data_IF_598295700543
#
_entry.id   IF_598295700543
#
_cell.length_a   1.000
_cell.length_b   1.000
_cell.length_c   1.000
_cell.angle_alpha   90.00
_cell.angle_beta   90.00
_cell.angle_gamma   90.00
#
_symmetry.space_group_name_H-M   'P 1'
#
loop_
_entity.id
_entity.type
_entity.pdbx_description
1 polymer ?
#
# COMPACT_ATOMS: atom_id res chain seq x y z
N UNK A 1 -36.40 -37.68 -5.80
CA UNK A 1 -36.38 -36.53 -5.48
C UNK A 1 -35.24 -35.87 -4.15
N UNK A 2 -35.61 -36.50 -3.41
CA UNK A 2 -34.68 -36.04 -1.92
C UNK A 2 -32.91 -37.47 -1.91
N UNK A 3 -33.85 -38.48 -2.58
CA UNK A 3 -32.26 -39.31 -2.55
C UNK A 3 -31.33 -39.30 -3.24
N UNK A 4 -31.75 -38.53 -5.14
CA UNK A 4 -30.87 -38.03 -6.20
C UNK A 4 -30.33 -36.78 -5.77
N UNK A 5 -30.99 -35.55 -5.58
CA UNK A 5 -30.35 -34.39 -4.37
C UNK A 5 -29.39 -34.89 -3.28
N UNK A 6 -29.53 -36.03 -2.21
CA UNK A 6 -28.18 -35.86 -1.72
C UNK A 6 -27.05 -36.87 -2.83
N UNK A 7 -27.55 -37.59 -3.45
CA UNK A 7 -26.63 -38.17 -4.41
C UNK A 7 -25.96 -37.26 -5.17
N UNK A 8 -26.35 -35.97 -6.18
CA UNK A 8 -25.89 -34.99 -6.50
C UNK A 8 -25.12 -34.19 -5.70
N UNK A 9 -25.38 -33.84 -4.56
CA UNK A 9 -24.55 -33.57 -3.65
C UNK A 9 -23.36 -34.14 -2.84
N UNK A 10 -23.30 -35.81 -2.65
CA UNK A 10 -21.90 -36.22 -2.62
C UNK A 10 -21.09 -36.42 -3.10
N UNK A 11 -21.68 -36.26 -5.16
CA UNK A 11 -20.66 -35.85 -6.09
C UNK A 11 -20.10 -34.75 -5.88
N UNK A 12 -21.05 -33.35 -6.29
CA UNK A 12 -20.28 -32.58 -6.16
C UNK A 12 -18.89 -32.41 -4.60
N UNK A 13 -19.43 -32.85 -3.34
CA UNK A 13 -18.81 -33.22 -2.62
C UNK A 13 -17.24 -33.82 -2.90
N UNK A 14 -17.19 -34.97 -3.68
CA UNK A 14 -15.90 -35.41 -4.14
C UNK A 14 -15.43 -34.89 -5.17
N UNK A 15 -16.08 -33.45 -6.22
CA UNK A 15 -15.41 -32.89 -7.12
C UNK A 15 -15.01 -31.44 -5.95
N UNK A 16 -15.17 -31.19 -4.85
CA UNK A 16 -14.83 -30.14 -3.71
C UNK A 16 -13.25 -30.07 -3.54
N UNK A 17 -12.80 -31.95 -2.86
CA UNK A 17 -12.41 -32.78 -2.30
C UNK A 17 -11.26 -32.83 -3.53
N UNK A 18 -11.16 -33.01 -4.68
CA UNK A 18 -10.86 -33.02 -5.82
C UNK A 18 -9.65 -31.89 -6.32
N UNK A 19 -10.71 -30.56 -6.40
CA UNK A 19 -10.53 -28.92 -6.17
C UNK A 19 -8.95 -29.05 -4.91
N UNK A 20 -9.52 -29.48 -3.71
CA UNK A 20 -8.71 -29.40 -2.85
C UNK A 20 -6.89 -30.08 -3.12
N UNK A 21 -7.40 -31.27 -3.18
CA UNK A 21 -6.05 -31.94 -4.14
C UNK A 21 -5.47 -31.29 -5.14
N UNK A 22 -6.01 -30.67 -6.16
CA UNK A 22 -5.56 -29.62 -7.27
C UNK A 22 -4.43 -28.47 -6.55
N UNK A 23 -5.65 -28.27 -5.69
CA UNK A 23 -4.99 -26.89 -4.99
C UNK A 23 -3.64 -26.68 -4.24
N UNK A 24 -3.74 -28.42 -3.48
CA UNK A 24 -2.40 -28.54 -2.48
C UNK A 24 -1.31 -28.64 -3.94
N UNK A 25 -1.06 -29.39 -4.73
CA UNK A 25 -0.98 -29.65 -5.87
C UNK A 25 -0.12 -27.96 -6.37
N UNK A 26 -1.10 -27.59 -6.90
CA UNK A 26 -0.31 -25.92 -7.15
C UNK A 26 0.34 -25.35 -6.24
N UNK A 27 0.26 -25.66 -4.90
CA UNK A 27 1.06 -24.93 -4.18
C UNK A 27 2.09 -25.54 -3.89
N UNK A 28 2.24 -26.66 -4.01
CA UNK A 28 3.86 -27.29 -3.76
C UNK A 28 4.49 -26.74 -4.94
N UNK A 29 3.87 -26.83 -6.52
CA UNK A 29 4.85 -26.08 -7.45
C UNK A 29 5.26 -24.70 -7.60
N UNK A 30 4.00 -23.77 -6.77
CA UNK A 30 4.39 -22.60 -6.92
C UNK A 30 5.78 -22.49 -5.65
N UNK A 31 5.73 -23.15 -4.37
CA UNK A 31 6.57 -23.17 -3.74
C UNK A 31 8.08 -23.27 -3.91
N UNK A 32 8.31 -24.45 -5.27
CA UNK A 32 9.51 -24.61 -6.03
C UNK A 32 9.81 -23.83 -6.80
N UNK A 33 8.88 -23.24 -7.27
CA UNK A 33 9.10 -22.20 -8.26
C UNK A 33 9.50 -20.75 -6.98
N UNK A 34 9.24 -20.55 -6.27
CA UNK A 34 9.47 -19.57 -5.53
C UNK A 34 10.91 -19.97 -5.23
N UNK A 35 11.33 -21.16 -4.54
CA UNK A 35 12.63 -21.62 -4.55
C UNK A 35 13.66 -21.04 -5.22
N UNK A 36 13.54 -21.27 -6.68
CA UNK A 36 14.17 -21.53 -7.81
C UNK A 36 14.32 -19.43 -8.18
N UNK A 37 12.78 -19.12 -7.98
CA UNK A 37 13.60 -17.36 -8.14
C UNK A 37 13.77 -16.71 -7.23
N UNK A 38 14.13 -17.46 -5.53
CA UNK A 38 14.85 -16.60 -4.45
C UNK A 38 16.45 -17.28 -5.13
N UNK A 39 16.33 -18.58 -5.51
CA UNK A 39 18.15 -18.75 -5.90
C UNK A 39 18.47 -17.49 -6.89
N UNK A 40 17.67 -17.09 -8.30
CA UNK A 40 18.18 -16.45 -8.95
C UNK A 40 17.89 -15.12 -8.85
N UNK A 41 17.40 -14.69 -7.74
CA UNK A 41 16.52 -13.19 -7.27
C UNK A 41 15.30 -12.92 -8.55
N UNK A 42 14.93 -13.21 -9.12
CA UNK A 42 13.91 -12.94 -9.71
C UNK A 42 12.72 -12.50 -8.73
N UNK A 43 11.87 -11.27 -9.63
CA UNK A 43 10.64 -10.70 -8.57
C UNK A 43 9.51 -11.86 -8.26
N UNK A 44 9.11 -11.84 -7.15
CA UNK A 44 8.13 -12.72 -7.01
C UNK A 44 6.38 -12.55 -7.97
N UNK A 45 6.41 -10.94 -8.14
CA UNK A 45 5.60 -10.29 -8.86
C UNK A 45 5.76 -10.09 -10.50
N UNK A 46 5.08 -11.05 -11.18
CA UNK A 46 5.55 -10.96 -12.51
C UNK A 46 4.19 -11.14 -13.43
N UNK A 47 3.94 -9.83 -13.78
CA UNK A 47 2.33 -9.16 -14.38
C UNK A 47 2.62 -9.64 -15.62
N UNK A 48 3.46 -9.64 -16.10
CA UNK A 48 3.45 -10.07 -17.69
C UNK A 48 2.59 -11.54 -17.82
N UNK A 49 3.43 -12.08 -17.59
CA UNK A 49 2.82 -14.17 -17.13
C UNK A 49 1.76 -13.78 -16.11
N UNK A 50 0.91 -13.35 -15.41
CA UNK A 50 0.20 -13.82 -14.99
C UNK A 50 -1.07 -13.29 -15.94
N UNK A 51 -1.01 -11.90 -16.75
CA UNK A 51 -1.94 -11.32 -17.33
C UNK A 51 -1.89 -12.68 -18.66
N UNK A 52 -0.96 -13.01 -19.07
CA UNK A 52 -0.84 -14.44 -20.30
C UNK A 52 -1.61 -15.02 -19.99
N UNK A 53 -1.35 -15.90 -18.64
CA UNK A 53 -2.13 -16.84 -18.06
C UNK A 53 -3.34 -16.72 -17.55
N UNK A 54 -3.83 -15.46 -17.34
CA UNK A 54 -5.34 -15.39 -17.23
C UNK A 54 -6.33 -15.53 -18.60
N UNK A 55 -5.44 -14.63 -19.19
CA UNK A 55 -6.15 -14.71 -21.22
C UNK A 55 -6.34 -16.11 -21.39
N UNK A 56 -5.27 -16.71 -21.44
CA UNK A 56 -5.22 -18.39 -22.07
C UNK A 56 -6.32 -18.94 -20.82
N UNK A 57 -5.92 -18.63 -19.97
CA UNK A 57 -7.25 -19.57 -18.78
C UNK A 57 -9.15 -19.36 -18.97
N UNK A 58 -9.24 -17.70 -19.90
CA UNK A 58 -10.20 -17.42 -20.02
C UNK A 58 -11.07 -18.19 -21.23
N UNK A 59 -10.16 -18.04 -22.20
CA UNK A 59 -10.10 -18.82 -23.59
C UNK A 59 -10.31 -20.42 -23.45
N UNK A 60 -9.59 -20.53 -22.42
CA UNK A 60 -10.04 -22.58 -22.15
C UNK A 60 -11.30 -22.67 -21.38
N UNK A 61 -11.68 -21.87 -20.53
CA UNK A 61 -13.00 -21.75 -19.62
C UNK A 61 -14.05 -21.50 -20.24
N UNK A 62 -13.98 -20.55 -21.37
CA UNK A 62 -15.11 -20.16 -22.20
C UNK A 62 -15.48 -21.78 -23.32
N UNK A 63 -14.31 -21.97 -24.12
CA UNK A 63 -14.39 -23.24 -24.68
C UNK A 63 -14.93 -24.58 -24.14
N UNK A 64 -14.90 -24.93 -22.71
CA UNK A 64 -15.52 -25.64 -21.60
C UNK A 64 -16.84 -25.06 -21.29
N UNK A 65 -17.47 -24.00 -21.65
CA UNK A 65 -18.99 -23.36 -21.00
C UNK A 65 -18.76 -23.53 -19.56
N UNK A 66 -17.87 -23.08 -19.24
CA UNK A 66 -17.12 -22.15 -17.77
C UNK A 66 -17.11 -20.76 -17.85
N UNK A 67 -18.03 -19.88 -17.44
CA UNK A 67 -17.60 -18.61 -17.15
C UNK A 67 -16.28 -17.86 -16.95
N UNK A 68 -15.66 -16.97 -17.65
CA UNK A 68 -14.32 -16.50 -17.81
C UNK A 68 -13.86 -16.03 -16.97
N UNK A 69 -15.13 -15.30 -16.15
CA UNK A 69 -14.90 -14.63 -14.99
C UNK A 69 -14.32 -15.28 -13.63
N UNK A 70 -15.53 -16.52 -13.67
CA UNK A 70 -15.26 -17.32 -12.75
C UNK A 70 -13.70 -17.84 -12.28
N UNK A 71 -13.29 -18.69 -13.68
CA UNK A 71 -11.94 -18.97 -13.70
C UNK A 71 -10.82 -18.00 -13.23
N UNK A 72 -11.29 -16.61 -14.19
CA UNK A 72 -10.26 -15.70 -13.39
C UNK A 72 -10.59 -15.19 -11.85
N UNK A 73 -11.18 -15.19 -10.95
CA UNK A 73 -11.39 -15.30 -9.51
C UNK A 73 -10.83 -15.69 -9.11
N UNK A 74 -10.99 -17.33 -9.63
CA UNK A 74 -10.31 -18.66 -8.74
C UNK A 74 -8.80 -18.19 -8.59
N UNK A 75 -8.07 -18.57 -10.04
CA UNK A 75 -6.78 -18.32 -10.59
C UNK A 75 -6.29 -16.58 -9.42
N UNK A 76 -7.21 -15.51 -9.72
CA UNK A 76 -6.59 -14.74 -8.69
C UNK A 76 -6.57 -14.75 -7.12
N UNK A 77 -7.16 -15.16 -6.54
CA UNK A 77 -7.38 -15.68 -4.99
C UNK A 77 -6.30 -17.13 -5.00
N UNK A 78 -6.26 -17.40 -5.75
CA UNK A 78 -4.99 -18.61 -5.63
C UNK A 78 -3.44 -17.88 -5.60
N UNK A 79 -3.23 -17.20 -6.94
CA UNK A 79 -2.15 -16.25 -6.54
C UNK A 79 -1.89 -15.23 -5.42
N UNK A 80 -2.87 -14.89 -5.17
CA UNK A 80 -2.56 -13.64 -3.85
C UNK A 80 -1.81 -14.73 -2.33
N UNK A 81 -2.85 -16.00 -2.37
CA UNK A 81 -2.28 -17.10 -1.42
C UNK A 81 -0.63 -16.90 -1.72
N UNK A 82 -0.43 -17.80 -3.08
CA UNK A 82 0.46 -18.03 -4.00
C UNK A 82 1.95 -16.77 -3.17
N UNK A 83 1.58 -15.16 -3.78
CA UNK A 83 2.89 -14.17 -2.88
C UNK A 83 2.94 -14.67 -1.33
N UNK A 84 1.93 -14.94 -0.64
CA UNK A 84 2.08 -14.53 1.18
C UNK A 84 3.12 -15.93 1.43
N UNK A 85 3.03 -17.47 0.37
CA UNK A 85 3.40 -18.62 1.30
C UNK A 85 4.55 -18.28 0.68
N UNK A 86 5.28 -17.75 -0.70
CA UNK A 86 6.77 -17.20 -1.04
C UNK A 86 7.11 -16.67 -0.17
N UNK A 87 7.23 -15.05 0.43
CA UNK A 87 7.08 -14.89 1.20
C UNK A 87 7.90 -15.48 2.60
N UNK A 88 7.22 -16.96 3.24
CA UNK A 88 7.97 -17.31 4.24
C UNK A 88 9.01 -18.08 4.25
N UNK A 89 9.17 -18.37 2.44
CA UNK A 89 10.65 -19.12 2.40
C UNK A 89 11.80 -18.56 2.08
N UNK A 90 11.98 -16.83 2.30
CA UNK A 90 12.82 -16.13 2.41
C UNK A 90 13.33 -15.59 1.03
N UNK A 91 14.16 -14.66 0.68
CA UNK A 91 14.40 -14.05 -0.53
C UNK A 91 16.11 -14.19 -0.88
N UNK A 92 16.26 -13.64 -2.06
CA UNK A 92 17.63 -13.36 -2.24
C UNK A 92 18.68 -12.32 -1.44
N UNK A 93 19.40 -12.54 -0.94
CA UNK A 93 20.53 -11.21 -0.09
C UNK A 93 20.94 -10.80 -1.31
N UNK A 94 20.89 -9.38 -2.36
CA UNK A 94 21.08 -9.16 -3.15
C UNK A 94 22.62 -8.61 -2.42
N UNK A 95 22.38 -7.07 -1.70
CA UNK A 95 23.48 -6.77 -0.60
C UNK A 95 24.04 -7.74 0.11
N UNK A 96 24.85 -8.95 -0.65
CA UNK A 96 26.04 -9.43 0.14
C UNK A 96 26.66 -9.07 1.00
N UNK A 97 27.26 -7.73 1.49
CA UNK A 97 28.63 -7.28 1.46
C UNK A 97 28.11 -6.25 2.79
N UNK A 98 26.27 -6.07 2.73
CA UNK A 98 26.02 -5.08 3.59
C UNK A 98 26.72 -5.36 4.99
N UNK A 99 26.99 -4.90 5.62
CA UNK A 99 26.39 -4.79 7.50
C UNK A 99 25.22 -5.05 8.01
N UNK A 100 25.11 -4.85 9.05
CA UNK A 100 23.76 -4.85 10.15
C UNK A 100 22.98 -3.92 9.79
N UNK A 101 21.52 -3.90 9.09
CA UNK A 101 20.61 -2.94 9.32
C UNK A 101 20.17 -2.49 10.23
N UNK A 102 20.39 -1.69 10.68
CA UNK A 102 19.66 -0.71 12.01
C UNK A 102 18.47 -0.41 11.66
N UNK A 103 16.86 -0.39 12.55
CA UNK A 103 15.48 0.49 12.34
C UNK A 103 15.74 1.29 13.47
N UNK A 104 15.22 2.38 13.58
CA UNK A 104 15.23 3.34 14.42
C UNK A 104 13.66 3.27 14.40
N UNK A 105 12.64 2.90 15.37
CA UNK A 105 11.35 3.42 15.96
C UNK A 105 11.19 1.85 14.75
N UNK A 106 11.94 0.73 14.77
CA UNK A 106 11.66 -0.39 14.00
C UNK A 106 10.51 -1.59 14.90
N UNK A 107 10.10 -1.47 16.33
CA UNK A 107 9.37 -1.92 16.67
C UNK A 107 7.66 -1.53 16.37
N UNK A 108 7.55 -0.22 15.85
CA UNK A 108 6.78 0.17 15.49
C UNK A 108 5.83 -0.48 13.97
N UNK A 109 4.85 -0.02 13.77
CA UNK A 109 4.22 -1.15 12.68
C UNK A 109 4.87 -1.30 11.41
N UNK A 110 5.44 -0.22 10.91
CA UNK A 110 6.09 -0.28 9.62
C UNK A 110 7.60 -1.01 9.71
N UNK A 111 8.09 0.03 10.59
CA UNK A 111 9.70 -0.91 11.65
C UNK A 111 9.73 -2.61 11.09
N UNK A 112 8.47 -2.90 11.70
CA UNK A 112 8.23 -4.70 11.97
C UNK A 112 7.95 -5.33 10.37
N UNK A 113 7.04 -4.14 9.98
CA UNK A 113 7.16 -5.10 8.71
C UNK A 113 8.75 -4.94 8.09
N UNK A 114 9.35 -4.08 7.74
CA UNK A 114 10.29 -3.70 6.80
C UNK A 114 11.53 -4.79 7.54
N UNK A 115 11.35 -4.76 9.06
CA UNK A 115 12.23 -5.73 9.77
C UNK A 115 11.95 -7.24 9.73
N UNK A 116 11.06 -7.52 9.26
CA UNK A 116 11.00 -9.22 9.09
C UNK A 116 11.34 -9.25 7.17
N UNK A 117 10.72 -8.41 6.63
CA UNK A 117 11.10 -8.28 5.33
C UNK A 117 12.92 -8.55 4.95
N UNK A 118 13.73 -7.75 5.61
CA UNK A 118 14.92 -7.66 5.69
C UNK A 118 15.37 -9.14 6.15
N UNK A 119 15.20 -9.72 7.33
CA UNK A 119 15.45 -10.89 7.80
C UNK A 119 15.10 -12.23 7.04
N UNK A 120 14.04 -11.96 6.44
CA UNK A 120 13.25 -13.00 5.26
C UNK A 120 14.58 -13.21 3.99
N UNK A 121 15.17 -11.54 4.13
CA UNK A 121 16.09 -11.58 2.73
C UNK A 121 17.54 -12.01 3.25
N UNK A 122 17.86 -12.53 4.67
CA UNK A 122 19.31 -12.97 5.50
C UNK A 122 19.72 -11.58 5.78
N UNK A 123 19.84 -10.42 6.00
CA UNK A 123 19.75 -9.78 6.61
C UNK A 123 20.23 -9.55 8.28
N UNK A 124 21.04 -9.18 8.51
CA UNK A 124 21.13 -8.84 10.32
C UNK A 124 20.33 -7.64 10.60
N UNK A 125 19.11 -7.96 10.98
CA UNK A 125 18.65 -6.74 11.67
C UNK A 125 18.30 -6.43 12.99
N UNK A 126 18.88 -5.17 13.54
CA UNK A 126 18.83 -4.21 14.66
C UNK A 126 17.72 -3.37 14.55
N UNK A 127 17.05 -3.11 16.03
CA UNK A 127 16.53 -2.30 16.63
C UNK A 127 16.82 -0.94 17.22
N UNK A 128 16.67 0.23 17.07
CA UNK A 128 16.42 1.04 17.93
C UNK A 128 15.71 1.62 18.19
N UNK A 129 14.84 1.52 19.60
CA UNK A 129 13.66 2.40 20.38
C UNK A 129 14.15 4.04 21.28
N UNK A 130 13.06 4.38 21.46
CA UNK A 130 13.50 5.37 22.09
C UNK A 130 13.97 5.33 23.96
N UNK A 131 14.12 4.05 24.59
CA UNK A 131 15.09 3.50 25.37
C UNK A 131 16.23 3.38 25.54
N UNK A 132 16.85 3.08 23.80
CA UNK A 132 18.17 2.48 23.80
C UNK A 132 19.03 3.65 23.36
N UNK A 133 18.83 4.94 23.92
CA UNK A 133 19.83 5.75 23.49
C UNK A 133 20.82 5.99 24.42
N UNK A 134 20.90 5.47 25.35
CA UNK A 134 22.04 5.61 25.79
C UNK A 134 23.53 4.14 25.25
N UNK A 135 22.92 3.66 24.74
CA UNK A 135 23.53 2.27 23.85
C UNK A 135 23.75 2.45 22.23
N UNK A 136 23.02 3.71 21.91
CA UNK A 136 23.05 3.99 20.50
C UNK A 136 24.18 3.76 19.66
N UNK A 137 25.59 4.24 20.06
CA UNK A 137 26.53 4.11 19.60
C UNK A 137 26.74 2.25 19.36
N UNK A 138 26.57 1.66 20.51
CA UNK A 138 27.00 -0.04 20.30
C UNK A 138 25.82 -0.64 18.98
N UNK A 139 24.71 -0.14 19.37
CA UNK A 139 23.53 -0.49 18.19
C UNK A 139 24.18 -0.69 16.70
N UNK A 140 24.19 1.22 16.86
CA UNK A 140 24.83 1.41 15.09
C UNK A 140 26.06 0.93 14.94
N UNK A 141 26.83 0.36 16.26
CA UNK A 141 28.26 -0.18 15.32
C UNK A 141 28.07 -1.16 14.27
N UNK A 142 29.09 -0.92 13.29
CA UNK A 142 29.27 -1.50 11.99
C UNK A 142 27.86 -1.20 11.21
N UNK A 143 27.02 -0.45 11.56
CA UNK A 143 25.74 -0.20 10.47
C UNK A 143 25.99 -0.16 9.23
N UNK A 144 25.45 -1.48 8.33
CA UNK A 144 25.91 -1.14 6.56
C UNK A 144 24.50 -0.29 6.07
N UNK A 145 23.88 -0.17 6.78
CA UNK A 145 21.69 0.57 6.56
C UNK A 145 21.57 1.10 7.98
N UNK A 146 20.84 2.57 8.20
CA UNK A 146 19.89 2.80 9.17
C UNK A 146 19.06 3.18 8.34
N UNK A 147 17.36 2.58 8.51
CA UNK A 147 16.30 2.99 8.64
C UNK A 147 15.20 3.70 9.33
N UNK A 148 14.86 5.12 9.06
CA UNK A 148 14.48 5.66 9.95
C UNK A 148 12.71 5.46 9.65
N UNK A 149 11.86 4.96 10.70
CA UNK A 149 10.39 4.01 10.82
C UNK A 149 9.64 4.79 11.70
N UNK A 150 9.98 6.12 12.41
CA UNK A 150 9.60 6.60 13.49
C UNK A 150 8.32 7.28 13.16
N UNK A 151 7.53 8.24 14.10
CA UNK A 151 6.36 9.15 13.42
C UNK A 151 7.15 10.45 12.82
N UNK A 152 6.01 11.22 11.93
CA UNK A 152 6.77 12.01 11.38
C UNK A 152 7.18 13.71 11.61
N UNK A 153 6.32 13.96 12.74
CA UNK A 153 6.73 14.92 13.75
C UNK A 153 8.16 14.77 14.57
N UNK A 154 8.39 13.61 14.78
CA UNK A 154 9.76 13.13 15.31
C UNK A 154 11.29 12.82 14.32
N UNK A 155 10.58 12.43 12.98
CA UNK A 155 11.85 11.86 11.68
C UNK A 155 12.92 12.65 12.14
N UNK A 156 12.98 14.68 12.00
CA UNK A 156 13.96 15.52 12.04
C UNK A 156 14.68 15.38 12.93
N UNK A 157 14.06 15.14 14.01
CA UNK A 157 14.16 15.41 15.40
C UNK A 157 15.63 14.57 15.67
N UNK A 158 14.87 12.87 15.21
CA UNK A 158 15.78 12.21 15.42
C UNK A 158 16.82 11.93 14.63
N UNK A 159 16.70 11.74 13.09
CA UNK A 159 17.72 12.17 12.08
C UNK A 159 18.99 12.85 12.75
N UNK A 160 18.55 13.90 13.24
CA UNK A 160 19.49 15.28 13.65
C UNK A 160 20.13 14.99 15.25
N UNK A 161 19.56 13.66 15.49
CA UNK A 161 19.93 12.87 17.09
C UNK A 161 21.19 12.06 16.89
N UNK A 162 21.05 11.32 15.73
CA UNK A 162 22.15 10.44 15.25
C UNK A 162 22.91 10.76 15.43
N UNK A 163 24.14 9.98 15.82
CA UNK A 163 26.11 9.87 16.02
C UNK A 163 26.33 9.57 14.83
N UNK A 164 27.50 10.51 13.96
CA UNK A 164 28.23 9.98 12.60
C UNK A 164 27.96 8.50 12.62
N UNK A 165 27.38 8.38 11.13
CA UNK A 165 27.36 7.18 10.61
C UNK A 165 28.49 6.82 10.03
N UNK A 166 29.38 5.38 9.91
CA UNK A 166 29.72 5.27 8.56
C UNK A 166 30.06 6.01 7.14
N UNK A 167 30.96 5.78 6.61
CA UNK A 167 30.96 7.00 5.67
C UNK A 167 30.13 5.92 4.25
N UNK A 168 29.88 4.36 4.32
CA UNK A 168 29.26 4.05 3.53
C UNK A 168 28.15 3.51 3.82
N UNK A 169 27.78 3.73 5.58
CA UNK A 169 26.38 3.19 5.73
C UNK A 169 25.49 3.95 4.56
N UNK A 170 24.24 3.13 4.10
CA UNK A 170 23.32 4.08 3.53
C UNK A 170 22.09 4.62 4.69
N UNK A 171 21.72 5.65 5.11
CA UNK A 171 20.79 6.37 5.48
C UNK A 171 19.36 7.00 4.69
N UNK A 172 17.91 5.70 5.18
CA UNK A 172 17.44 5.91 4.80
C UNK A 172 15.99 6.39 5.57
N UNK A 173 14.99 6.69 5.20
CA UNK A 173 13.65 7.55 5.74
C UNK A 173 12.28 6.54 5.40
N UNK A 174 11.06 6.46 5.67
CA UNK A 174 10.12 5.50 5.63
C UNK A 174 8.80 6.51 5.71
N UNK A 175 9.06 7.87 5.91
CA UNK A 175 8.36 9.00 6.44
C UNK A 175 7.30 9.04 4.96
N UNK A 176 5.87 9.75 5.38
CA UNK A 176 4.50 10.16 4.20
C UNK A 176 5.55 11.10 3.80
N UNK A 177 6.01 11.95 4.26
CA UNK A 177 6.39 13.38 3.85
C UNK A 177 8.33 13.07 3.17
N UNK A 178 8.58 13.53 2.08
CA UNK A 178 9.69 13.22 1.63
C UNK A 178 11.05 14.58 1.92
N UNK A 179 10.49 15.89 1.45
CA UNK A 179 11.34 17.00 1.40
C UNK A 179 12.20 17.73 2.45
N UNK A 180 11.21 17.31 3.62
CA UNK A 180 11.77 17.85 5.29
C UNK A 180 12.85 16.63 5.23
N UNK A 181 12.75 15.07 5.73
CA UNK A 181 13.30 13.81 6.47
C UNK A 181 14.78 14.01 5.12
N UNK A 182 14.68 13.70 3.93
CA UNK A 182 15.60 13.93 2.94
C UNK A 182 16.16 14.99 2.99
N UNK A 183 16.31 16.21 3.26
CA UNK A 183 17.07 17.54 3.73
C UNK A 183 17.76 17.22 4.88
N UNK A 184 17.12 16.27 5.95
CA UNK A 184 17.65 16.23 7.26
C UNK A 184 19.03 15.21 7.39
N UNK A 185 18.31 14.54 6.16
CA UNK A 185 19.57 12.91 5.82
C UNK A 185 20.68 13.60 5.52
N UNK A 186 20.13 14.06 4.52
CA UNK A 186 21.75 14.81 3.43
C UNK A 186 22.55 16.03 4.45
N UNK A 187 21.97 16.51 5.55
CA UNK A 187 22.78 17.61 6.28
C UNK A 187 23.76 16.77 7.31
N UNK A 188 23.14 16.17 7.76
CA UNK A 188 23.98 15.06 8.69
C UNK A 188 24.93 13.57 8.83
N UNK A 189 24.64 13.21 7.43
CA UNK A 189 25.08 12.41 6.63
C UNK A 189 26.21 12.43 5.45
N UNK A 190 27.25 12.09 5.34
CA UNK A 190 28.06 12.51 3.85
C UNK A 190 28.20 11.35 3.30
N UNK A 191 27.76 10.10 3.27
CA UNK A 191 27.43 9.12 2.49
C UNK A 191 26.07 9.24 2.04
N UNK A 192 25.69 7.76 1.36
CA UNK A 192 24.60 7.74 0.76
C UNK A 192 23.21 7.33 1.54
N UNK A 193 22.36 8.47 1.30
CA UNK A 193 21.00 8.96 1.48
C UNK A 193 20.22 8.89 0.25
N UNK A 194 18.66 7.92 0.64
CA UNK A 194 17.58 7.23 0.25
C UNK A 194 16.79 7.76 1.04
N UNK A 195 15.23 8.52 0.29
CA UNK A 195 14.26 8.57 1.11
C UNK A 195 13.17 7.55 0.10
N UNK A 196 11.90 6.80 0.96
CA UNK A 196 11.37 6.09 0.80
C UNK A 196 10.35 6.24 1.33
N UNK A 197 8.63 6.14 0.65
CA UNK A 197 7.44 5.88 0.66
C UNK A 197 6.80 4.75 0.78
N UNK A 198 6.71 3.92 1.41
CA UNK A 198 5.34 2.72 0.76
C UNK A 198 4.21 3.44 1.10
N UNK A 199 3.98 3.21 -0.15
CA UNK A 199 2.26 3.78 -0.56
C UNK A 199 1.42 2.54 0.32
N UNK A 200 1.53 2.09 1.37
CA UNK A 200 0.83 0.95 1.99
C UNK A 200 0.86 0.94 3.34
N UNK A 201 -0.48 0.51 4.10
CA UNK A 201 -0.16 0.39 5.71
C UNK A 201 0.62 -1.22 6.04
N UNK A 202 1.01 -1.07 6.98
CA UNK A 202 1.65 -1.98 7.42
C UNK A 202 0.60 -3.50 8.12
N UNK A 203 -0.62 -3.53 7.46
CA UNK A 203 -1.06 -5.05 7.41
C UNK A 203 -0.44 -5.44 6.19
N UNK A 204 -0.02 -5.39 5.06
CA UNK A 204 -0.08 -6.23 3.88
C UNK A 204 0.46 -7.05 3.99
N UNK A 205 0.38 -8.16 3.53
CA UNK A 205 1.13 -9.48 3.85
C UNK A 205 2.25 -9.92 2.48
N UNK A 206 1.89 -8.86 1.38
CA UNK A 206 3.04 -8.82 0.76
C UNK A 206 3.19 -7.74 -0.10
N UNK A 207 4.34 -7.34 -0.72
CA UNK A 207 4.82 -6.49 -1.06
C UNK A 207 4.27 -6.72 -2.31
N UNK A 208 3.89 -7.85 -3.36
CA UNK A 208 3.46 -7.80 -4.22
C UNK A 208 2.54 -6.84 -4.99
N UNK A 209 2.74 -6.31 -6.27
CA UNK A 209 1.55 -5.31 -6.73
C UNK A 209 1.30 -3.79 -5.35
N UNK A 210 2.49 -3.95 -4.61
CA UNK A 210 2.31 -2.41 -3.75
C UNK A 210 3.42 -1.77 -4.06
N UNK A 211 3.20 -0.59 -4.55
CA UNK A 211 3.66 0.63 -4.48
C UNK A 211 4.58 1.15 -3.67
N UNK A 212 5.88 1.85 -3.99
CA UNK A 212 6.73 2.20 -3.28
C UNK A 212 7.74 3.70 -3.74
N UNK A 213 7.45 4.50 -3.54
CA UNK A 213 7.81 6.02 -3.83
C UNK A 213 9.05 6.15 -3.64
N UNK A 214 10.04 6.39 -4.39
CA UNK A 214 11.61 6.67 -3.90
C UNK A 214 11.74 7.83 -4.49
N UNK A 215 12.75 8.55 -3.53
CA UNK A 215 13.79 9.51 -3.47
C UNK A 215 15.28 9.98 -3.68
N UNK A 216 15.75 9.85 -4.38
CA UNK A 216 17.24 10.27 -4.34
C UNK A 216 17.90 11.30 -3.55
N UNK A 217 18.58 11.14 -2.62
CA UNK A 217 19.02 11.77 -1.69
C UNK A 217 20.59 12.40 -2.34
N UNK A 218 21.33 10.98 -2.10
CA UNK A 218 23.12 11.31 -2.04
C UNK A 218 23.52 10.11 -2.26
N UNK A 219 24.62 10.02 -3.42
CA UNK A 219 25.05 8.46 -4.25
C UNK A 219 24.01 7.33 -4.75
N UNK A 220 23.59 7.38 -5.53
CA UNK A 220 22.20 6.07 -5.70
C UNK A 220 22.90 5.23 -5.74
N UNK A 221 24.39 4.97 -6.98
CA UNK A 221 24.69 3.98 -7.24
C UNK A 221 24.57 2.60 -6.00
N UNK A 222 25.37 3.53 -4.53
CA UNK A 222 25.44 2.73 -3.20
C UNK A 222 24.54 1.63 -2.82
N UNK A 223 23.00 2.67 -3.37
CA UNK A 223 21.94 1.69 -2.72
C UNK A 223 21.23 1.10 -4.10
N UNK A 224 21.55 0.92 -5.34
CA UNK A 224 20.58 0.39 -6.04
C UNK A 224 20.19 -1.00 -6.31
N UNK A 225 21.30 -2.21 -5.47
CA UNK A 225 20.84 -3.09 -5.22
C UNK A 225 19.54 -3.43 -4.15
N UNK A 226 19.38 -2.22 -3.46
CA UNK A 226 18.41 -2.01 -2.29
C UNK A 226 16.99 -2.03 -2.85
N UNK A 227 17.25 -0.50 -3.49
CA UNK A 227 16.16 -0.78 -4.62
C UNK A 227 15.35 -2.01 -5.52
N UNK A 228 16.22 -2.80 -6.24
CA UNK A 228 16.17 -4.21 -6.40
C UNK A 228 15.68 -5.20 -5.45
N UNK A 229 16.23 -5.11 -4.20
CA UNK A 229 15.69 -6.05 -3.28
C UNK A 229 14.42 -5.79 -3.00
N UNK A 230 13.87 -4.45 -3.23
CA UNK A 230 12.24 -4.57 -2.73
C UNK A 230 11.73 -4.19 -4.05
N UNK A 231 12.25 -4.63 -5.07
CA UNK A 231 11.37 -5.20 -6.25
C UNK A 231 11.30 -6.62 -6.13
N UNK A 232 12.67 -7.45 -5.66
CA UNK A 232 12.39 -8.88 -5.54
C UNK A 232 10.83 -9.17 -4.65
N UNK A 233 11.07 -8.65 -3.53
CA UNK A 233 10.15 -8.87 -2.56
C UNK A 233 8.28 -8.17 -3.25
N UNK A 234 8.22 -7.80 -4.32
CA UNK A 234 7.22 -7.47 -5.43
C UNK A 234 7.00 -6.40 -5.53
N UNK A 235 7.15 -5.09 -4.99
CA UNK A 235 7.31 -3.76 -5.13
C UNK A 235 7.48 -3.29 -6.20
N UNK A 236 6.28 -2.04 -6.68
CA UNK A 236 6.55 -1.57 -7.94
C UNK A 236 7.23 -0.42 -7.64
N UNK A 237 8.07 -0.09 -8.51
CA UNK A 237 9.27 1.37 -7.36
C UNK A 237 8.84 2.07 -8.28
N UNK A 238 8.69 3.66 -7.96
CA UNK A 238 8.44 4.72 -8.66
C UNK A 238 9.43 5.74 -8.21
N UNK A 239 10.14 6.43 -8.70
CA UNK A 239 10.61 7.54 -8.67
C UNK A 239 10.44 8.58 -8.66
N UNK A 240 10.76 9.38 -7.65
CA UNK A 240 10.01 11.31 -7.82
C UNK A 240 10.84 11.81 -7.49
N UNK A 241 11.25 13.37 -7.23
CA UNK A 241 12.13 14.39 -6.89
C UNK A 241 11.17 14.15 -5.28
N UNK A 242 11.49 14.85 -4.03
CA UNK A 242 10.99 15.26 -2.97
C UNK A 242 9.82 16.45 -2.88
N UNK A 243 10.36 17.26 -3.69
CA UNK A 243 8.97 18.22 -4.11
C UNK A 243 8.35 18.36 -4.41
N UNK A 244 8.65 17.74 -5.78
CA UNK A 244 6.97 17.29 -6.54
C UNK A 244 6.43 15.94 -5.67
N UNK A 245 6.96 15.09 -4.96
CA UNK A 245 6.51 13.69 -4.11
C UNK A 245 5.18 14.37 -3.01
N UNK A 246 6.03 15.76 -2.12
CA UNK A 246 5.17 16.37 -1.06
C UNK A 246 4.08 17.06 -1.79
N UNK A 247 4.24 17.16 -2.84
CA UNK A 247 3.37 18.87 -3.83
C UNK A 247 2.18 17.47 -4.38
N UNK A 248 2.24 16.32 -4.82
CA UNK A 248 1.46 15.28 -5.09
C UNK A 248 0.38 14.52 -4.12
N UNK A 249 1.40 14.60 -2.71
CA UNK A 249 0.64 14.26 -1.53
C UNK A 249 -0.41 15.27 -0.99
N UNK A 250 -0.18 16.54 -1.71
CA UNK A 250 -0.76 17.22 -0.83
C UNK A 250 -2.56 16.54 -1.85
N UNK A 251 -2.39 16.52 -2.71
CA UNK A 251 -3.71 15.86 -3.46
C UNK A 251 -4.08 14.57 -2.44
N UNK A 252 -2.95 14.06 -2.71
CA UNK A 252 -3.82 12.15 -2.60
C UNK A 252 -3.74 12.03 -0.80
N UNK A 253 -3.35 12.54 -0.02
CA UNK A 253 -3.05 12.36 1.19
C UNK A 253 -3.78 13.94 1.80
N UNK A 254 -3.19 14.74 1.93
CA UNK A 254 -3.60 15.35 2.53
C UNK A 254 -5.09 16.61 2.52
N UNK A 255 -5.10 16.58 1.31
CA UNK A 255 -6.65 17.14 0.69
C UNK A 255 -7.98 15.94 0.84
N UNK A 256 -7.59 14.97 0.34
CA UNK A 256 -8.13 13.30 0.43
C UNK A 256 -8.67 13.20 2.25
N UNK A 257 -7.53 13.37 3.17
CA UNK A 257 -8.03 13.12 4.57
C UNK A 257 -8.44 13.90 4.95
N UNK A 258 -8.11 15.32 4.91
CA UNK A 258 -8.85 16.37 5.59
C UNK A 258 -10.42 16.55 5.29
N UNK A 259 -10.96 16.17 3.70
CA UNK A 259 -12.68 16.51 3.31
C UNK A 259 -13.00 14.73 4.00
N UNK A 260 -12.13 13.75 4.29
CA UNK A 260 -12.78 12.51 4.67
C UNK A 260 -12.88 13.01 6.12
N UNK A 261 -11.75 13.64 7.05
CA UNK A 261 -12.27 13.90 8.34
C UNK A 261 -13.64 15.31 8.75
N UNK A 262 -13.44 16.02 7.81
CA UNK A 262 -14.45 17.03 7.41
C UNK A 262 -15.75 16.60 7.53
N UNK A 263 -16.33 15.41 6.40
CA UNK A 263 -16.99 15.06 6.05
C UNK A 263 -17.61 13.70 7.45
N UNK A 264 -16.84 13.44 7.96
CA UNK A 264 -17.22 12.69 9.42
C UNK A 264 -17.81 13.25 10.58
N UNK A 265 -16.90 14.63 10.54
CA UNK A 265 -16.59 15.12 11.84
C UNK A 265 -18.36 15.87 11.55
N UNK A 266 -18.79 16.42 10.42
CA UNK A 266 -20.32 16.61 9.85
C UNK A 266 -20.88 15.69 10.40
N UNK A 267 -21.34 14.32 10.35
CA UNK A 267 -21.97 13.34 10.21
C UNK A 267 -22.05 12.77 11.77
N UNK A 268 -20.83 13.37 13.05
CA UNK A 268 -20.80 13.07 14.31
C UNK A 268 -21.51 14.08 14.96
N UNK A 269 -21.68 15.50 14.11
CA UNK A 269 -22.21 16.53 14.84
C UNK A 269 -23.94 16.89 14.42
N UNK A 270 -24.14 16.27 13.45
CA UNK A 270 -26.06 15.96 13.21
C UNK A 270 -26.49 15.16 13.95
N UNK A 271 -25.63 14.48 15.22
CA UNK A 271 -26.39 13.52 15.59
C UNK A 271 -27.07 12.35 14.79
N UNK A 272 -26.51 11.54 14.09
CA UNK A 272 -27.55 10.38 13.22
C UNK A 272 -27.03 9.27 13.75
N UNK A 273 -28.73 8.27 13.61
CA UNK A 273 -28.42 7.07 13.70
C UNK A 273 -27.25 6.25 12.58
N UNK A 274 -26.16 6.37 13.47
CA UNK A 274 -25.54 4.91 11.96
C UNK A 274 -25.84 3.87 11.51
N UNK A 275 -26.34 3.31 12.50
CA UNK A 275 -27.02 2.18 12.08
C UNK A 275 -28.38 2.33 11.41
N UNK A 276 -28.90 3.11 11.90
CA UNK A 276 -30.01 3.23 10.58
C UNK A 276 -29.39 3.29 9.06
N UNK A 277 -28.66 4.57 9.36
CA UNK A 277 -27.76 5.19 7.28
C UNK A 277 -27.32 3.49 7.04
N UNK A 278 -26.83 3.16 7.86
CA UNK A 278 -26.14 1.59 7.61
C UNK A 278 -27.25 0.57 6.91
N UNK A 279 -28.31 0.42 7.53
CA UNK A 279 -29.60 -0.53 7.29
C UNK A 279 -30.44 0.19 5.91
N UNK A 280 -29.91 1.26 5.78
CA UNK A 280 -30.80 1.65 4.59
C UNK A 280 -29.80 1.70 3.70
N UNK A 281 -28.92 1.59 3.20
CA UNK A 281 -27.76 1.50 2.14
C UNK A 281 -27.05 0.37 1.76
N UNK A 282 -27.62 0.39 0.43
CA UNK A 282 -26.82 -0.45 -0.70
C UNK A 282 -24.81 -0.67 -0.56
N UNK A 283 -25.04 -2.09 -1.04
CA UNK A 283 -23.70 -2.48 -1.35
C UNK A 283 -22.17 -0.72 -1.52
N UNK A 284 -22.73 0.08 -2.37
CA UNK A 284 -21.90 1.53 -2.73
C UNK A 284 -22.06 2.42 -1.76
N UNK A 285 -23.17 2.62 -1.17
CA UNK A 285 -23.08 3.50 -0.04
C UNK A 285 -22.44 3.29 1.25
N UNK A 286 -22.80 1.87 1.68
CA UNK A 286 -21.84 1.09 2.54
C UNK A 286 -20.83 1.43 2.74
N UNK A 287 -19.93 1.13 1.69
CA UNK A 287 -18.53 1.16 1.11
C UNK A 287 -18.03 2.50 1.44
N UNK A 288 -18.59 3.71 0.89
CA UNK A 288 -18.58 5.08 1.24
C UNK A 288 -18.49 5.28 2.78
N UNK A 289 -19.54 4.98 3.23
CA UNK A 289 -19.44 4.88 5.05
C UNK A 289 -18.11 4.11 5.62
N UNK A 290 -17.40 3.40 5.02
CA UNK A 290 -17.21 2.22 5.66
C UNK A 290 -15.22 3.23 4.68
N UNK A 291 -15.73 3.69 3.91
CA UNK A 291 -13.96 4.30 3.94
C UNK A 291 -13.98 5.61 4.70
N UNK A 292 -14.88 6.23 5.05
CA UNK A 292 -15.07 7.35 5.85
C UNK A 292 -14.62 6.80 7.75
N UNK A 293 -15.51 6.36 8.05
CA UNK A 293 -15.17 5.69 9.03
C UNK A 293 -13.96 4.82 9.21
N UNK A 294 -13.50 4.23 8.74
CA UNK A 294 -12.37 3.63 8.65
C UNK A 294 -10.67 4.54 8.62
N UNK A 295 -10.96 6.01 8.50
CA UNK A 295 -10.18 6.98 9.03
C UNK A 295 -9.85 7.17 10.37
N UNK A 296 -11.38 7.04 10.97
CA UNK A 296 -11.28 7.30 12.63
C UNK A 296 -11.23 5.85 13.13
N UNK A 297 -10.11 5.02 13.01
CA UNK A 297 -10.22 4.02 13.40
C UNK A 297 -8.27 4.16 13.60
N UNK A 298 -7.74 4.95 12.98
CA UNK A 298 -6.60 4.56 12.84
C UNK A 298 -5.42 5.81 13.53
N UNK A 299 -4.48 5.84 13.74
CA UNK A 299 -3.80 6.99 14.28
C UNK A 299 -4.10 8.24 13.98
N UNK A 300 -4.70 9.23 14.77
CA UNK A 300 -5.04 10.80 14.67
C UNK A 300 -3.80 11.35 14.50
N UNK A 301 -3.03 11.46 14.95
CA UNK A 301 -1.18 11.97 14.74
C UNK A 301 -0.56 12.16 13.60
N UNK A 302 -0.63 10.90 13.04
CA UNK A 302 -0.27 10.45 11.66
C UNK A 302 -1.09 11.53 10.63
N UNK A 303 -2.24 11.93 10.69
CA UNK A 303 -3.13 12.37 10.00
C UNK A 303 -2.69 14.06 10.21
N UNK A 304 -2.71 14.29 11.17
CA UNK A 304 -2.19 15.89 11.51
C UNK A 304 -0.86 16.23 11.36
N UNK A 305 0.20 15.15 11.40
CA UNK A 305 1.62 15.58 11.10
C UNK A 305 1.53 15.13 8.94
N UNK A 306 0.53 14.99 8.84
CA UNK A 306 0.62 14.47 6.75
C UNK A 306 0.20 15.96 6.46
N UNK A 307 -1.50 16.47 7.32
CA UNK A 307 -2.11 17.67 6.77
C UNK A 307 -1.57 18.81 7.28
N UNK A 308 -0.58 19.04 8.46
CA UNK A 308 0.09 20.15 9.08
C UNK A 308 1.49 19.88 8.46
N UNK A 309 1.90 18.94 7.53
CA UNK A 309 3.28 19.15 7.47
C UNK A 309 3.96 20.45 6.19
N UNK A 310 3.08 20.91 5.94
CA UNK A 310 3.37 22.40 5.09
C UNK A 310 2.26 23.22 4.98
N UNK A 311 2.18 24.80 5.04
CA UNK A 311 1.85 26.10 4.32
C UNK A 311 0.60 25.36 3.07
N UNK A 312 1.36 24.63 2.13
CA UNK A 312 1.22 24.72 0.75
C UNK A 312 -0.54 23.42 1.25
N UNK A 313 -0.57 22.62 1.92
CA UNK A 313 -1.62 21.78 2.38
C UNK A 313 -2.85 22.47 2.83
N UNK A 314 -2.22 23.40 3.51
CA UNK A 314 -3.70 24.32 4.15
C UNK A 314 -3.89 25.35 3.01
N UNK A 315 -3.16 25.93 2.28
CA UNK A 315 -3.46 26.51 0.97
C UNK A 315 -4.47 25.54 -0.02
N UNK A 316 -4.01 24.35 -0.31
CA UNK A 316 -4.45 23.53 -0.76
C UNK A 316 -6.02 22.90 -0.28
N UNK A 317 -6.19 23.00 0.62
CA UNK A 317 -7.71 22.46 1.57
C UNK A 317 -8.41 24.11 1.16
N UNK A 318 -7.67 25.32 1.97
CA UNK A 318 -8.64 26.54 1.72
C UNK A 318 -9.22 26.64 0.30
N UNK A 319 -8.46 26.57 -0.84
CA UNK A 319 -8.57 26.70 -2.24
C UNK A 319 -9.73 25.22 -2.38
N UNK A 320 -9.99 24.07 -2.19
CA UNK A 320 -10.92 23.22 -2.32
C UNK A 320 -12.41 23.93 -1.36
N UNK A 321 -11.83 24.56 -0.33
CA UNK A 321 -13.35 24.81 0.39
C UNK A 321 -14.03 26.15 -0.48
N UNK A 322 -13.33 26.96 -0.83
CA UNK A 322 -13.70 27.75 -1.90
C UNK A 322 -14.72 27.18 -3.42
N UNK A 323 -13.74 26.01 -3.64
CA UNK A 323 -14.50 25.47 -5.06
C UNK A 323 -15.88 24.98 -3.99
N UNK A 324 -15.95 24.28 -3.22
CA UNK A 324 -16.79 23.81 -2.50
C UNK A 324 -18.36 24.63 -2.86
N UNK A 325 -17.72 26.12 -2.45
CA UNK A 325 -18.42 27.05 -2.15
C UNK A 325 -19.35 27.78 -3.42
N UNK A 326 -18.54 27.45 -4.86
CA UNK A 326 -19.20 28.19 -5.13
C UNK A 326 -19.61 26.92 -6.14
N UNK A 327 -19.62 25.49 -5.93
CA UNK A 327 -20.93 24.64 -6.16
C UNK A 327 -21.77 24.87 -5.63
N UNK A 328 -22.07 25.14 -4.39
CA UNK A 328 -23.26 25.44 -3.61
C UNK A 328 -24.00 26.73 -3.95
N UNK A 329 -23.19 27.13 -4.40
CA UNK A 329 -23.84 29.02 -4.81
C UNK A 329 -24.81 28.62 -6.30
N UNK A 330 -24.56 27.53 -7.09
CA UNK A 330 -25.00 26.84 -7.78
C UNK A 330 -26.54 25.98 -7.08
N UNK A 331 -26.14 25.54 -6.57
CA UNK A 331 -27.43 24.80 -5.74
C UNK A 331 -28.37 25.99 -4.88
N UNK A 332 -27.96 26.93 -4.71
CA UNK A 332 -28.50 27.67 -4.08
C UNK A 332 -29.65 28.37 -5.08
N UNK A 333 -29.16 28.84 -5.81
CA UNK A 333 -29.60 29.29 -7.12
C UNK A 333 -30.67 28.57 -8.05
N UNK A 334 -30.22 27.24 -7.69
CA UNK A 334 -31.36 25.94 -8.60
C UNK A 334 -30.91 25.92 -9.51
N UNK A 335 -29.76 26.39 -10.20
CA UNK A 335 -29.25 26.18 -11.31
C UNK A 335 -29.05 24.76 -11.90
N UNK A 336 -30.00 24.26 -12.55
CA UNK A 336 -29.71 23.00 -13.11
C UNK A 336 -28.64 22.94 -14.06
N UNK A 337 -28.56 23.88 -15.19
CA UNK A 337 -28.04 23.40 -16.54
C UNK A 337 -26.41 24.37 -15.83
N UNK A 338 -26.07 25.14 -15.23
CA UNK A 338 -24.69 24.98 -14.56
C UNK A 338 -23.88 24.22 -13.94
N UNK A 339 -24.90 23.46 -12.84
CA UNK A 339 -24.62 22.05 -12.45
C UNK A 339 -24.21 21.02 -13.48
N UNK A 340 -25.14 20.61 -14.19
CA UNK A 340 -25.15 19.61 -15.48
C UNK A 340 -23.68 20.12 -16.46
N UNK A 341 -23.61 21.37 -17.03
CA UNK A 341 -22.00 21.49 -17.18
C UNK A 341 -21.09 21.38 -16.62
N UNK A 342 -20.70 21.60 -15.55
CA UNK A 342 -19.48 21.41 -14.41
C UNK A 342 -19.81 20.27 -14.19
N UNK A 343 -20.65 19.59 -14.37
CA UNK A 343 -20.18 17.64 -14.36
C UNK A 343 -19.95 17.32 -15.04
N UNK A 344 -20.26 17.74 -16.58
CA UNK A 344 -19.53 17.25 -17.68
C UNK A 344 -18.05 17.64 -17.70
N UNK A 345 -17.72 19.07 -17.23
CA UNK A 345 -16.82 19.19 -17.18
C UNK A 345 -15.93 18.76 -16.40
N UNK A 346 -16.20 18.11 -15.37
CA UNK A 346 -15.10 17.52 -14.85
C UNK A 346 -15.13 15.84 -15.54
N UNK A 347 -16.12 15.29 -15.56
CA UNK A 347 -16.13 14.41 -16.52
C UNK A 347 -15.37 13.84 -17.86
N UNK A 348 -15.09 15.25 -18.78
CA UNK A 348 -14.72 15.16 -19.37
C UNK A 348 -12.94 15.29 -19.15
N UNK A 349 -12.75 15.54 -17.87
CA UNK A 349 -11.32 16.00 -17.41
C UNK A 349 -10.57 14.59 -16.58
N UNK A 350 -11.74 13.63 -16.47
CA UNK A 350 -11.19 12.63 -15.81
C UNK A 350 -11.51 11.69 -17.25
N UNK A 351 -11.66 11.93 -18.07
CA UNK A 351 -12.13 11.03 -19.33
C UNK A 351 -12.18 9.46 -19.30
N UNK A 352 -11.45 8.47 -19.97
CA UNK A 352 -11.68 7.16 -19.83
C UNK A 352 -11.67 6.63 -18.72
N UNK A 353 -10.57 7.37 -17.86
CA UNK A 353 -10.71 6.86 -16.55
C UNK A 353 -12.33 6.78 -15.35
N UNK A 354 -13.01 7.64 -15.88
CA UNK A 354 -14.17 7.66 -14.81
C UNK A 354 -15.28 6.04 -15.31
N UNK A 355 -14.75 5.93 -16.78
CA UNK A 355 -15.79 4.40 -17.20
C UNK A 355 -14.95 3.37 -16.45
N UNK A 356 -13.61 3.17 -16.16
CA UNK A 356 -12.43 2.55 -15.98
C UNK A 356 -12.94 2.24 -14.03
N UNK A 357 -12.73 3.34 -14.16
CA UNK A 357 -12.99 3.18 -12.37
C UNK A 357 -14.59 2.79 -11.85
N UNK A 358 -15.76 3.55 -12.57
CA UNK A 358 -17.34 2.51 -12.67
C UNK A 358 -17.07 0.92 -12.32
N UNK A 359 -16.06 0.55 -13.40
CA UNK A 359 -16.24 -1.25 -13.87
C UNK A 359 -15.46 -1.37 -12.45
N UNK A 360 -13.92 -1.11 -12.42
CA UNK A 360 -13.68 -1.03 -11.19
C UNK A 360 -14.18 -1.42 -9.71
N UNK A 361 -14.93 -0.04 -9.64
CA UNK A 361 -15.63 -0.31 -8.20
C UNK A 361 -16.94 -1.09 -8.61
N UNK A 362 -17.68 -1.77 -9.65
CA UNK A 362 -18.54 -3.04 -9.52
C UNK A 362 -17.74 -4.04 -9.08
N UNK A 363 -16.51 -4.74 -9.32
CA UNK A 363 -16.02 -5.48 -9.04
C UNK A 363 -15.40 -6.17 -7.37
N UNK A 364 -15.41 -4.86 -7.29
CA UNK A 364 -14.88 -4.52 -5.81
C UNK A 364 -15.95 -4.54 -4.79
N UNK A 365 -17.28 -3.88 -5.31
CA UNK A 365 -18.58 -4.14 -4.32
C UNK A 365 -19.12 -5.40 -4.72
N UNK A 366 -19.07 -6.72 -5.80
CA UNK A 366 -19.25 -7.68 -5.75
C UNK A 366 -18.71 -8.38 -4.77
N UNK A 367 -17.10 -8.58 -4.40
CA UNK A 367 -16.24 -8.92 -3.77
C UNK A 367 -16.85 -8.57 -2.14
N UNK A 368 -17.24 -7.39 -2.09
CA UNK A 368 -17.88 -6.91 -0.64
C UNK A 368 -19.34 -7.49 -0.02
N UNK A 369 -19.99 -7.91 -1.26
CA UNK A 369 -21.31 -8.01 -0.97
C UNK A 369 -20.99 -9.51 -0.68
N UNK A 370 -20.31 -10.47 -1.41
CA UNK A 370 -20.44 -11.87 -0.86
C UNK A 370 -19.54 -12.56 0.40
N UNK A 371 -19.28 -11.11 1.17
CA UNK A 371 -18.47 -11.28 2.33
C UNK A 371 -19.39 -10.86 3.32
N UNK A 372 -20.62 -10.46 2.73
CA UNK A 372 -22.09 -10.38 3.75
C UNK A 372 -22.04 -12.01 4.90
N UNK A 373 -21.97 -11.58 5.96
CA UNK A 373 -22.23 -12.89 7.18
C UNK A 373 -24.30 -12.38 7.25
#
# INVERSE_FOLDING_TARGET
MAAELSQLRAQIDEVDKTLLSLLAKRMNLVAQVGEVKSQLGFPIYAPEREAAMLASRRQEAENMGIPPDLIEDILRRIMRESYVSENNKGFKKLGTHLGPVVIVGGSGKMGKLFSRFLALSGYEVRVLETDDWDNVEHILAGAGMVIVSVPIHLTDKIIRRLPPLPEQCILVDLASIKQRPLNAMLDVHQGPVLGLHPMFGPDVGSFAKQVVVYCDGRYPEAYQWFLEQISVWGAKLHQINADKHDKNMGFIQALRHFTTFSYGRHLAKENIDLQQLLSLSSPIYRLELVMVGRLFAQNPQLYADIIMSSPENIELIRQYYQSFGQALEILEHQDKSAFIESFNQVSDWFGDEAARFMEESRVLLQQANDNRV
#
